data_IF_283220228806
#
_entry.id   IF_283220228806
#
_cell.length_a   1.000
_cell.length_b   1.000
_cell.length_c   1.000
_cell.angle_alpha   90.00
_cell.angle_beta   90.00
_cell.angle_gamma   90.00
#
_symmetry.space_group_name_H-M   'P 1'
#
loop_
_entity.id
_entity.type
_entity.pdbx_description
1 polymer ?
#
# COMPACT_ATOMS: atom_id res chain seq x y z
N UNK A 1 -7.28 1.70 -0.75
CA UNK A 1 -7.00 2.79 -1.73
C UNK A 1 -5.23 3.11 -1.63
N UNK A 2 -4.72 3.11 0.33
CA UNK A 2 -3.54 3.05 0.60
C UNK A 2 -2.56 2.16 -0.38
N UNK A 3 -2.55 1.29 -0.26
CA UNK A 3 -1.96 -0.13 -1.25
C UNK A 3 -1.54 0.69 -2.69
N UNK A 4 -2.61 1.01 -3.39
CA UNK A 4 -2.50 1.52 -4.74
C UNK A 4 -1.61 3.00 -4.65
N UNK A 5 -1.69 3.61 -4.40
CA UNK A 5 -1.12 4.77 -3.50
C UNK A 5 0.84 4.62 -3.64
N UNK A 6 1.09 3.94 -2.55
CA UNK A 6 2.15 3.12 -2.35
C UNK A 6 3.10 2.95 -3.61
N UNK A 7 1.81 1.36 -4.47
CA UNK A 7 2.45 1.09 -5.56
C UNK A 7 2.57 1.52 -6.60
N UNK A 8 1.75 3.21 -7.09
CA UNK A 8 1.80 3.66 -7.67
C UNK A 8 3.14 5.01 -7.58
N UNK A 9 3.35 5.50 -6.92
CA UNK A 9 4.79 6.01 -6.48
C UNK A 9 6.10 4.89 -6.76
N UNK A 10 5.72 3.67 -6.17
CA UNK A 10 7.31 3.06 -6.69
C UNK A 10 7.22 2.93 -7.93
N UNK A 11 5.86 2.67 -8.60
CA UNK A 11 5.93 1.92 -10.31
C UNK A 11 6.51 3.41 -11.19
N UNK A 12 6.43 4.76 -10.62
CA UNK A 12 7.27 5.65 -11.21
C UNK A 12 8.58 5.43 -11.29
N UNK A 13 9.59 5.05 -10.69
CA UNK A 13 11.14 5.13 -10.40
C UNK A 13 11.35 3.97 -11.28
N UNK A 14 12.27 4.98 -12.34
CA UNK A 14 12.80 4.07 -13.64
C UNK A 14 13.87 3.26 -13.27
N UNK A 15 14.70 3.49 -12.29
CA UNK A 15 15.97 2.67 -11.71
C UNK A 15 15.65 2.16 -10.19
N UNK A 16 16.85 1.55 -9.30
CA UNK A 16 16.61 1.33 -8.38
C UNK A 16 17.43 2.24 -7.27
N UNK A 17 16.22 3.06 -6.42
CA UNK A 17 16.53 4.01 -5.39
C UNK A 17 16.45 3.64 -3.91
N UNK A 18 16.86 4.22 -3.12
CA UNK A 18 16.70 4.30 -1.95
C UNK A 18 15.33 5.39 -1.49
N UNK A 19 14.19 4.76 -0.38
CA UNK A 19 13.14 5.45 -0.86
C UNK A 19 12.10 5.42 0.20
N UNK A 20 11.96 6.63 0.87
CA UNK A 20 11.28 7.02 1.78
C UNK A 20 9.90 7.00 1.88
N UNK A 21 8.87 6.26 2.32
CA UNK A 21 7.46 6.21 2.43
C UNK A 21 6.68 6.48 3.22
N UNK A 22 6.25 7.72 3.80
CA UNK A 22 5.14 8.24 4.86
C UNK A 22 4.02 7.71 4.20
N UNK A 23 2.82 7.59 5.67
CA UNK A 23 1.87 6.78 5.38
C UNK A 23 1.49 7.06 6.51
N UNK A 24 0.22 7.68 6.89
CA UNK A 24 -0.67 7.10 8.25
C UNK A 24 -1.94 5.71 8.09
N UNK A 25 -1.21 5.26 7.22
CA UNK A 25 -1.97 3.69 6.98
C UNK A 25 -1.12 3.05 7.94
N UNK A 26 -1.49 2.35 9.19
CA UNK A 26 -0.69 1.56 10.44
C UNK A 26 -0.62 -0.26 9.19
N UNK A 27 -2.28 -0.51 8.71
CA UNK A 27 -2.06 -1.63 7.19
C UNK A 27 -0.33 -1.58 6.64
N UNK A 28 -0.10 -0.25 6.04
CA UNK A 28 0.66 -0.59 5.13
C UNK A 28 1.79 -0.71 5.51
N UNK A 29 2.42 0.45 6.88
CA UNK A 29 3.31 0.36 7.47
C UNK A 29 4.08 -0.91 7.90
N UNK A 30 2.49 -1.27 9.19
CA UNK A 30 3.09 -2.53 9.92
C UNK A 30 3.49 -3.41 9.27
N UNK A 31 2.74 -4.17 8.40
CA UNK A 31 2.59 -4.95 7.14
C UNK A 31 4.30 -4.96 6.76
N UNK A 32 5.05 -3.96 6.80
CA UNK A 32 6.56 -3.88 5.75
C UNK A 32 7.07 -4.19 7.17
N UNK A 33 6.64 -3.12 8.23
CA UNK A 33 8.08 -2.77 9.71
C UNK A 33 8.04 -4.04 10.27
N UNK A 34 6.92 -5.05 10.57
CA UNK A 34 6.76 -6.34 11.44
C UNK A 34 6.58 -7.38 10.90
N UNK A 35 7.01 -7.63 9.43
CA UNK A 35 7.62 -8.75 8.74
C UNK A 35 6.27 -9.28 8.51
N UNK A 36 5.24 -8.70 8.67
CA UNK A 36 4.04 -9.61 8.18
C UNK A 36 4.15 -10.85 6.83
N UNK A 37 4.61 -9.89 5.66
CA UNK A 37 4.34 -10.31 4.17
C UNK A 37 5.14 -11.47 3.68
N UNK A 38 6.57 -11.32 5.17
CA UNK A 38 7.05 -13.10 4.65
C UNK A 38 6.77 -13.34 5.58
N UNK A 39 5.61 -13.73 6.16
CA UNK A 39 4.78 -14.42 6.95
C UNK A 39 3.57 -14.68 5.76
N UNK A 40 2.75 -13.85 5.63
CA UNK A 40 1.79 -14.26 4.01
C UNK A 40 2.93 -15.13 2.84
N UNK A 41 3.90 -14.56 2.22
CA UNK A 41 4.92 -15.30 1.08
C UNK A 41 5.02 -16.91 1.76
N UNK A 42 5.48 -17.34 2.87
CA UNK A 42 5.59 -18.44 3.11
C UNK A 42 4.11 -19.60 3.68
N UNK A 43 3.15 -18.52 3.77
CA UNK A 43 1.57 -19.38 3.86
C UNK A 43 1.32 -18.92 2.10
N UNK A 44 1.53 -18.65 1.41
CA UNK A 44 1.02 -18.78 -0.15
C UNK A 44 -0.27 -17.61 -0.23
N UNK A 45 -0.01 -16.52 0.84
CA UNK A 45 -0.93 -15.54 0.68
C UNK A 45 -2.05 -15.57 1.18
N UNK A 46 -2.45 -16.74 2.43
CA UNK A 46 -3.34 -17.46 3.08
C UNK A 46 -3.15 -16.51 4.49
N UNK A 47 -4.30 -16.59 5.13
CA UNK A 47 -4.54 -16.25 6.39
C UNK A 47 -4.67 -17.65 7.19
N UNK A 48 -4.52 -18.13 8.87
CA UNK A 48 -4.10 -18.87 9.03
C UNK A 48 -5.13 -19.91 9.25
N UNK A 49 -6.39 -19.41 9.04
CA UNK A 49 -7.47 -20.68 8.86
C UNK A 49 -7.56 -21.33 7.23
N UNK A 50 -6.80 -20.83 6.16
CA UNK A 50 -6.99 -21.46 4.87
C UNK A 50 -7.64 -20.28 4.11
N UNK A 51 -8.33 -18.71 4.60
CA UNK A 51 -8.61 -18.11 3.64
C UNK A 51 -8.00 -17.48 3.15
N UNK A 52 -8.23 -16.56 1.98
CA UNK A 52 -7.79 -15.61 1.66
C UNK A 52 -7.05 -14.24 2.10
N UNK A 53 -6.17 -14.30 2.08
CA UNK A 53 -5.22 -12.52 2.57
C UNK A 53 -6.08 -11.85 1.81
N UNK A 54 -6.64 -10.84 2.75
CA UNK A 54 -7.65 -9.59 1.92
C UNK A 54 -6.63 -8.82 1.54
N UNK A 55 -6.76 -8.00 0.28
CA UNK A 55 -5.66 -7.57 -0.72
C UNK A 55 -4.57 -8.53 -1.63
N UNK A 56 -4.63 -9.53 -1.38
CA UNK A 56 -3.50 -10.58 -1.71
C UNK A 56 -2.99 -10.56 -2.91
N UNK A 57 -4.14 -10.28 -3.93
CA UNK A 57 -2.84 -9.21 -5.19
C UNK A 57 -2.58 -7.73 -4.99
N UNK A 58 -3.14 -6.95 -4.31
CA UNK A 58 -2.04 -5.95 -4.62
C UNK A 58 -0.81 -5.95 -3.66
N UNK A 59 -0.92 -6.62 -2.11
CA UNK A 59 0.14 -6.99 -1.58
C UNK A 59 1.16 -7.67 -2.41
N UNK A 60 1.22 -8.55 -3.27
CA UNK A 60 2.10 -9.40 -4.04
C UNK A 60 2.53 -8.54 -5.22
N UNK A 61 1.91 -7.32 -5.76
CA UNK A 61 2.09 -6.43 -6.70
C UNK A 61 3.13 -5.64 -5.65
N UNK A 62 3.05 -5.20 -4.65
CA UNK A 62 3.50 -4.08 -3.69
C UNK A 62 5.19 -4.62 -3.48
N UNK A 63 4.69 -6.42 -3.48
CA UNK A 63 6.38 -6.74 -2.78
C UNK A 63 7.01 -6.90 -3.39
N UNK A 64 6.76 -7.37 -5.12
CA UNK A 64 7.48 -7.19 -6.35
C UNK A 64 7.68 -5.75 -6.75
N UNK A 65 7.31 -4.74 -6.71
CA UNK A 65 7.29 -3.50 -6.90
C UNK A 65 9.13 -2.87 -5.96
N UNK A 66 8.32 -3.10 -4.48
CA UNK A 66 9.25 -2.77 -2.79
C UNK A 66 10.60 -3.51 -3.63
N UNK A 67 10.53 -4.75 -3.61
CA UNK A 67 11.74 -5.36 -3.93
C UNK A 67 13.33 -4.79 -4.86
N UNK A 68 12.71 -3.99 -5.82
CA UNK A 68 13.73 -3.51 -6.89
C UNK A 68 14.45 -1.71 -5.90
N UNK A 69 13.68 -1.85 -4.66
CA UNK A 69 14.27 -0.46 -4.20
C UNK A 69 14.48 -0.36 -2.78
N UNK A 70 15.35 0.09 -1.88
CA UNK A 70 15.81 -0.30 -0.44
C UNK A 70 14.37 1.03 0.05
N UNK A 71 13.89 0.43 0.68
CA UNK A 71 12.43 1.17 1.13
C UNK A 71 11.97 0.86 2.68
N UNK A 72 12.24 2.57 3.14
CA UNK A 72 11.91 2.61 4.63
C UNK A 72 10.85 3.17 4.33
N UNK A 73 10.14 2.87 5.91
CA UNK A 73 8.51 2.65 5.75
C UNK A 73 8.51 3.34 7.25
N UNK A 74 7.95 4.83 7.03
CA UNK A 74 7.45 5.79 8.22
C UNK A 74 5.95 5.56 8.52
N UNK A 75 5.56 5.65 10.03
CA UNK A 75 4.53 6.07 10.37
C UNK A 75 4.07 7.10 10.71
N UNK A 76 3.10 7.70 10.15
CA UNK A 76 3.10 9.26 10.41
C UNK A 76 1.51 9.41 11.13
N UNK A 77 1.09 10.20 12.13
CA UNK A 77 -0.36 10.48 12.76
C UNK A 77 -1.20 10.72 11.24
N UNK A 78 -1.88 10.89 11.07
CA UNK A 78 -2.96 11.25 9.84
C UNK A 78 -3.68 13.11 10.92
N UNK A 79 -3.57 14.21 9.70
CA UNK A 79 -4.07 15.33 10.61
C UNK A 79 -2.72 16.11 11.04
N UNK A 80 -1.69 15.14 10.88
CA UNK A 80 -0.55 15.99 11.98
C UNK A 80 -0.05 17.27 11.58
N UNK A 81 -0.35 18.09 10.86
CA UNK A 81 0.37 19.05 10.01
C UNK A 81 1.57 18.49 9.22
N UNK A 82 1.61 16.90 8.34
CA UNK A 82 2.36 16.70 6.97
C UNK A 82 1.81 17.41 5.82
N UNK A 83 1.97 18.66 5.34
CA UNK A 83 1.52 19.12 4.44
C UNK A 83 1.45 18.14 3.05
N UNK A 84 2.54 17.38 2.58
CA UNK A 84 2.71 16.48 1.69
C UNK A 84 1.18 15.27 2.27
N UNK A 85 1.62 14.84 3.23
CA UNK A 85 0.34 13.74 3.47
C UNK A 85 -0.96 14.42 3.40
N UNK A 86 -1.29 15.70 4.35
CA UNK A 86 -2.33 16.36 3.76
C UNK A 86 -2.77 17.08 1.99
N UNK A 87 -1.75 16.66 1.57
CA UNK A 87 -1.79 17.03 -0.06
C UNK A 87 -2.80 15.31 -0.72
N UNK A 88 -1.92 14.56 -0.23
CA UNK A 88 -2.13 13.08 -0.86
C UNK A 88 -3.82 12.98 -0.41
N UNK A 89 -4.15 13.10 0.78
CA UNK A 89 -5.62 13.09 1.04
C UNK A 89 -6.70 13.90 0.32
N UNK A 90 -6.31 15.42 0.16
CA UNK A 90 -6.93 15.86 -0.75
C UNK A 90 -6.94 15.38 -2.17
N UNK A 91 -6.10 14.92 -3.03
CA UNK A 91 -5.44 14.00 -4.19
C UNK A 91 -6.27 12.77 -4.37
N UNK A 92 -6.59 12.19 -3.02
CA UNK A 92 -7.20 11.04 -3.11
C UNK A 92 -8.57 11.38 -2.91
N UNK A 93 -9.51 12.44 -1.80
CA UNK A 93 -11.10 12.56 -1.77
C UNK A 93 -11.13 13.47 -2.95
N UNK A 94 -10.50 14.14 -3.87
CA UNK A 94 -11.05 14.85 -5.20
C UNK A 94 -10.70 13.54 -6.40
N UNK A 95 -10.19 12.30 -6.32
CA UNK A 95 -10.04 11.16 -7.18
C UNK A 95 -11.44 10.74 -7.04
N UNK A 96 -11.84 10.50 -6.31
CA UNK A 96 -13.20 9.92 -5.15
C UNK A 96 -14.30 10.26 -5.50
N UNK A 97 -14.06 11.32 -5.29
CA UNK A 97 -15.46 12.46 -5.77
C UNK A 97 -15.50 13.11 -7.09
N UNK A 98 -14.49 12.73 -8.11
CA UNK A 98 -14.49 13.05 -9.33
C UNK A 98 -15.16 11.84 -10.43
N UNK A 99 -15.11 12.41 -11.53
CA UNK A 99 -15.38 11.21 -13.20
C UNK A 99 -14.31 10.45 -13.55
N UNK A 100 -14.93 9.15 -13.98
CA UNK A 100 -14.10 8.51 -14.76
C UNK A 100 -13.07 7.36 -13.91
N UNK A 101 -14.10 6.97 -12.92
CA UNK A 101 -14.07 6.00 -11.46
C UNK A 101 -12.34 4.81 -12.53
N UNK A 102 -11.57 4.37 -12.16
CA UNK A 102 -11.07 2.77 -12.63
C UNK A 102 -11.56 2.06 -11.76
N UNK A 103 -12.48 0.76 -12.08
CA UNK A 103 -12.74 -0.41 -11.49
C UNK A 103 -11.72 -0.76 -10.85
N UNK A 104 -11.68 -1.32 -9.56
CA UNK A 104 -10.82 -2.15 -8.71
C UNK A 104 -11.39 -3.87 -9.14
N UNK A 105 -11.02 -4.43 -9.87
CA UNK A 105 -11.56 -5.71 -10.39
C UNK A 105 -10.80 -6.52 -9.11
N UNK A 106 -9.97 -6.91 -8.53
CA UNK A 106 -9.49 -7.18 -7.32
C UNK A 106 -10.09 -6.84 -5.87
N UNK A 107 -11.19 -6.23 -5.82
CA UNK A 107 -11.60 -5.32 -4.47
C UNK A 107 -12.90 -6.56 -3.87
N UNK A 108 -12.81 -7.54 -3.58
CA UNK A 108 -13.44 -8.37 -2.81
C UNK A 108 -14.51 -7.45 -1.72
N UNK A 109 -15.55 -7.51 -2.20
CA UNK A 109 -16.41 -6.93 -0.84
C UNK A 109 -16.70 -7.56 0.15
N UNK A 110 -15.74 -7.04 1.68
CA UNK A 110 -16.17 -7.75 2.83
C UNK A 110 -17.57 -7.91 2.46
N UNK A 111 -18.20 -9.62 2.97
CA UNK A 111 -19.38 -9.80 3.48
C UNK A 111 -19.23 -10.07 5.02
#
# INVERSE_FOLDING_TARGET
>A
MELRAAMAGLAALTKPCSVEIYSDSKYLVDANNKKWIEGWKKKGWKRGKGEKLANADLWQELDRLRAKHEVTWHWVKGHAGHAENERCDDLATEAADGEGLIEDFGFEASA
#
